data_IF_410759775147
#
_entry.id   IF_410759775147
#
_cell.length_a   1.000
_cell.length_b   1.000
_cell.length_c   1.000
_cell.angle_alpha   90.00
_cell.angle_beta   90.00
_cell.angle_gamma   90.00
#
_symmetry.space_group_name_H-M   'P 1'
#
loop_
_entity.id
_entity.type
_entity.pdbx_description
1 polymer ?
#
# COMPACT_ATOMS: atom_id res chain seq x y z
N UNK A 1 2.14 -34.43 -3.39
CA UNK A 1 1.23 -33.82 -2.69
C UNK A 1 1.80 -32.81 -2.29
N UNK A 2 1.33 -31.60 -1.89
CA UNK A 2 1.93 -30.65 -0.86
C UNK A 2 1.47 -29.08 -1.21
N UNK A 3 2.28 -28.33 -1.53
CA UNK A 3 2.30 -27.25 -1.93
C UNK A 3 1.21 -26.91 -3.52
N UNK A 4 -0.16 -27.03 -3.16
CA UNK A 4 -0.82 -26.66 -4.77
C UNK A 4 -0.17 -26.03 -5.59
N UNK A 5 -0.03 -24.44 -5.18
CA UNK A 5 1.15 -23.56 -5.63
C UNK A 5 2.12 -24.03 -6.89
N UNK A 6 2.96 -24.43 -6.17
CA UNK A 6 4.05 -25.24 -6.03
C UNK A 6 4.00 -26.21 -7.25
N UNK A 7 2.99 -27.05 -7.06
CA UNK A 7 2.50 -28.38 -7.65
C UNK A 7 2.43 -27.91 -9.36
N UNK A 8 1.64 -26.48 -9.25
CA UNK A 8 1.54 -26.11 -10.66
C UNK A 8 2.38 -25.40 -11.43
N UNK A 9 3.12 -24.71 -10.58
CA UNK A 9 3.88 -23.81 -11.63
C UNK A 9 5.09 -24.35 -11.37
N UNK A 10 5.70 -24.71 -10.45
CA UNK A 10 7.27 -26.48 -10.75
C UNK A 10 6.93 -27.05 -11.83
N UNK A 11 6.95 -26.53 -13.08
CA UNK A 11 6.90 -27.41 -14.50
C UNK A 11 8.38 -27.88 -14.53
N UNK A 12 8.32 -29.21 -15.40
CA UNK A 12 9.56 -29.61 -15.20
C UNK A 12 10.88 -28.88 -16.01
N UNK A 13 10.99 -27.47 -16.61
CA UNK A 13 11.51 -26.84 -17.17
C UNK A 13 12.08 -26.20 -15.64
N UNK A 14 11.36 -25.45 -14.94
CA UNK A 14 11.42 -24.63 -13.69
C UNK A 14 12.23 -25.42 -12.86
N UNK A 15 12.23 -26.89 -12.63
CA UNK A 15 12.80 -27.89 -11.82
C UNK A 15 14.12 -27.81 -12.17
N UNK A 16 14.49 -28.22 -13.43
CA UNK A 16 15.95 -27.87 -14.01
C UNK A 16 16.43 -26.65 -14.11
N UNK A 17 15.99 -25.56 -13.72
CA UNK A 17 16.70 -24.22 -13.47
C UNK A 17 17.26 -24.28 -12.19
N UNK A 18 15.90 -24.63 -10.85
CA UNK A 18 15.87 -24.64 -9.78
C UNK A 18 17.60 -25.45 -9.34
N UNK A 19 17.34 -26.91 -10.38
CA UNK A 19 18.87 -27.54 -10.03
C UNK A 19 19.86 -27.11 -10.58
N UNK A 20 20.06 -26.72 -11.43
CA UNK A 20 21.45 -25.62 -12.50
C UNK A 20 21.87 -24.77 -11.26
N UNK A 21 20.67 -23.59 -10.65
CA UNK A 21 21.02 -22.52 -9.76
C UNK A 21 21.52 -23.51 -8.29
N UNK A 22 20.91 -24.61 -8.08
CA UNK A 22 21.44 -25.32 -6.50
C UNK A 22 20.39 -24.71 -5.98
N UNK A 23 19.20 -23.89 -6.08
CA UNK A 23 17.69 -23.76 -5.28
C UNK A 23 16.99 -25.28 -4.97
N UNK A 24 16.83 -26.08 -5.94
CA UNK A 24 15.65 -27.27 -5.56
C UNK A 24 15.71 -27.96 -4.58
N UNK A 25 16.70 -28.11 -3.76
CA UNK A 25 16.54 -28.79 -2.10
C UNK A 25 15.90 -27.81 -1.24
N UNK A 26 16.06 -26.61 -1.53
CA UNK A 26 15.04 -25.81 -0.39
C UNK A 26 13.36 -25.40 -1.38
N UNK A 27 13.21 -26.13 -2.48
CA UNK A 27 12.10 -26.15 -2.69
C UNK A 27 11.54 -27.78 -2.98
N UNK A 28 12.33 -28.57 -2.73
CA UNK A 28 11.87 -30.03 -2.56
C UNK A 28 10.95 -30.06 -1.65
N UNK A 29 11.22 -29.62 -0.85
CA UNK A 29 10.41 -29.61 0.45
C UNK A 29 8.62 -29.58 0.46
N UNK A 30 8.58 -28.23 -0.04
CA UNK A 30 6.82 -28.25 -0.66
C UNK A 30 6.48 -29.03 -1.02
N UNK A 31 7.05 -30.23 -1.94
CA UNK A 31 6.20 -31.08 -2.69
C UNK A 31 5.98 -32.08 -1.54
N UNK A 32 6.56 -32.51 -0.51
CA UNK A 32 5.89 -33.10 0.38
C UNK A 32 4.96 -32.94 1.56
N UNK A 33 4.34 -33.75 2.04
CA UNK A 33 3.19 -34.02 2.89
C UNK A 33 1.63 -34.40 2.63
N UNK A 34 0.79 -33.29 3.20
CA UNK A 34 -0.33 -33.30 2.87
C UNK A 34 -0.34 -32.23 1.93
N UNK A 35 -1.73 -31.80 1.25
CA UNK A 35 -1.97 -30.82 0.66
C UNK A 35 -2.18 -29.78 0.89
N UNK A 36 -1.39 -28.64 0.52
CA UNK A 36 -1.66 -26.93 1.28
C UNK A 36 -1.59 -26.14 0.19
N UNK A 37 -2.06 -24.83 0.78
CA UNK A 37 -2.57 -23.41 0.43
C UNK A 37 -3.09 -23.85 -1.24
N UNK A 38 -4.36 -24.69 -1.05
CA UNK A 38 -5.57 -24.89 -1.90
C UNK A 38 -6.90 -24.47 -1.06
N UNK A 39 -6.87 -24.30 0.29
CA UNK A 39 -7.94 -23.97 1.31
C UNK A 39 -7.68 -22.73 1.78
N UNK A 40 -8.67 -21.79 0.86
CA UNK A 40 -8.75 -19.88 1.99
C UNK A 40 -8.58 -20.41 3.65
N UNK A 41 -7.88 -19.77 4.02
CA UNK A 41 -8.12 -19.95 5.63
C UNK A 41 -8.65 -18.35 5.69
N UNK A 42 -8.97 -17.64 6.91
CA UNK A 42 -9.33 -16.58 7.88
C UNK A 42 -8.52 -15.82 7.25
N UNK A 43 -7.24 -15.50 7.21
CA UNK A 43 -5.84 -15.04 6.79
C UNK A 43 -6.24 -14.79 5.21
N UNK A 44 -6.71 -15.58 4.73
CA UNK A 44 -6.38 -15.14 2.73
C UNK A 44 -7.81 -14.27 2.44
N UNK A 45 -8.82 -15.01 3.02
CA UNK A 45 -10.10 -14.62 3.07
C UNK A 45 -10.47 -13.07 3.61
N UNK A 46 -9.71 -12.36 4.77
CA UNK A 46 -9.10 -11.09 5.47
C UNK A 46 -8.20 -10.39 4.56
N UNK A 47 -7.35 -10.71 3.76
CA UNK A 47 -6.49 -10.34 3.17
C UNK A 47 -7.64 -9.63 1.75
N UNK A 48 -8.30 -10.37 1.13
CA UNK A 48 -9.09 -10.53 0.10
C UNK A 48 -9.72 -9.31 0.38
N UNK A 49 -10.71 -9.79 0.89
CA UNK A 49 -11.86 -8.86 1.67
C UNK A 49 -11.42 -7.23 1.68
N UNK A 50 -10.12 -7.20 2.28
CA UNK A 50 -9.59 -5.61 1.95
C UNK A 50 -8.91 -5.06 0.92
N UNK A 51 -9.04 -6.11 -0.09
CA UNK A 51 -8.66 -5.05 -1.26
C UNK A 51 -9.65 -4.34 -2.15
N UNK A 52 -9.32 -3.04 -3.03
CA UNK A 52 -9.63 -2.53 -3.52
C UNK A 52 -10.15 -2.86 -5.20
N UNK A 53 -8.91 -3.41 -5.28
CA UNK A 53 -7.95 -4.04 -6.37
C UNK A 53 -7.20 -5.04 -6.40
N UNK A 54 -6.90 -6.02 -7.65
CA UNK A 54 -6.44 -7.22 -8.16
C UNK A 54 -5.96 -7.12 -9.41
N UNK A 55 -5.10 -7.95 -10.00
CA UNK A 55 -4.52 -8.27 -11.36
C UNK A 55 -5.48 -9.78 -11.73
N UNK A 56 -6.04 -9.46 -12.92
CA UNK A 56 -6.48 -10.89 -13.04
C UNK A 56 -5.53 -11.07 -14.69
N UNK A 57 -5.21 -12.50 -14.63
CA UNK A 57 -4.16 -12.61 -15.96
C UNK A 57 -4.99 -14.13 -16.72
N UNK A 58 -5.59 -14.06 -17.74
CA UNK A 58 -6.04 -14.45 -18.85
C UNK A 58 -5.13 -15.37 -19.79
N UNK A 59 -5.19 -16.18 -20.53
CA UNK A 59 -5.14 -17.35 -21.60
C UNK A 59 -5.96 -16.75 -23.05
N UNK A 60 -5.50 -16.10 -24.14
CA UNK A 60 -6.00 -16.10 -25.30
C UNK A 60 -6.49 -17.22 -26.08
N UNK A 61 -7.20 -18.01 -26.99
CA UNK A 61 -7.33 -19.18 -28.06
C UNK A 61 -6.09 -18.91 -28.87
N UNK A 62 -5.31 -18.09 -29.12
CA UNK A 62 -4.29 -18.15 -29.89
C UNK A 62 -2.91 -18.39 -28.99
N UNK A 63 -2.76 -18.24 -27.75
CA UNK A 63 -2.02 -18.35 -26.60
C UNK A 63 -1.66 -17.73 -26.05
N UNK A 64 -1.52 -16.09 -26.42
CA UNK A 64 -1.22 -15.03 -25.76
C UNK A 64 -1.46 -14.63 -24.52
N UNK A 65 -1.17 -13.91 -23.66
CA UNK A 65 -1.06 -13.99 -22.64
C UNK A 65 -1.63 -12.72 -22.18
N UNK A 66 -3.01 -12.17 -21.60
CA UNK A 66 -3.43 -10.81 -21.32
C UNK A 66 -3.55 -10.69 -19.90
N UNK A 67 -2.96 -9.45 -19.34
CA UNK A 67 -3.69 -9.14 -18.26
C UNK A 67 -4.63 -7.76 -17.45
N UNK A 68 -5.56 -8.08 -16.60
CA UNK A 68 -6.10 -6.87 -16.54
C UNK A 68 -6.36 -6.39 -15.20
N UNK A 69 -6.23 -4.98 -14.79
CA UNK A 69 -6.41 -4.19 -13.34
C UNK A 69 -8.21 -4.83 -13.28
N UNK A 70 -8.36 -5.21 -12.23
CA UNK A 70 -9.87 -5.40 -11.58
C UNK A 70 -9.93 -4.18 -10.88
N UNK A 71 -11.02 -3.31 -9.96
CA UNK A 71 -11.19 -2.77 -9.10
C UNK A 71 -12.85 -2.41 -8.84
N UNK A 72 -12.82 -2.12 -7.69
CA UNK A 72 -14.20 -2.22 -6.87
C UNK A 72 -14.09 -1.26 -5.65
N UNK A 73 -15.07 -1.26 -4.59
CA UNK A 73 -14.98 -0.89 -3.03
C UNK A 73 -14.22 -2.10 -2.51
N UNK A 74 -13.83 -1.55 -1.64
CA UNK A 74 -12.97 -2.48 -0.63
C UNK A 74 -13.85 -4.00 -0.25
N UNK A 75 -13.88 -5.01 -0.79
CA UNK A 75 -14.56 -5.99 -0.08
C UNK A 75 -15.34 -6.64 -1.24
N UNK A 76 -14.96 -6.29 -2.20
CA UNK A 76 -15.68 -6.42 -4.24
C UNK A 76 -15.59 -8.17 -4.04
N UNK A 77 -14.63 -8.56 -3.92
CA UNK A 77 -14.11 -9.87 -4.05
C UNK A 77 -14.79 -10.66 -2.76
N UNK A 78 -15.88 -11.77 -3.03
CA UNK A 78 -16.29 -12.32 -1.88
C UNK A 78 -15.18 -13.65 -1.80
N UNK A 79 -15.67 -13.84 -0.33
CA UNK A 79 -15.19 -15.06 -0.14
C UNK A 79 -16.72 -16.27 -0.23
N UNK A 80 -16.78 -16.67 -0.95
CA UNK A 80 -18.00 -17.92 -1.25
C UNK A 80 -17.58 -18.85 -0.66
N UNK A 81 -16.63 -19.89 -0.71
CA UNK A 81 -16.23 -20.88 0.46
C UNK A 81 -14.72 -21.06 0.54
N UNK A 82 -14.51 -21.72 1.00
CA UNK A 82 -12.93 -22.00 1.34
C UNK A 82 -11.99 -22.23 0.24
N UNK A 83 -12.37 -22.76 -1.18
CA UNK A 83 -12.28 -23.12 -2.12
C UNK A 83 -12.40 -22.13 -3.43
N UNK A 84 -13.58 -21.31 -3.09
CA UNK A 84 -14.04 -20.73 -3.93
C UNK A 84 -14.27 -18.83 -3.96
N UNK A 85 -14.20 -18.33 -4.56
CA UNK A 85 -14.04 -16.83 -4.43
C UNK A 85 -14.49 -16.23 -5.77
N UNK A 86 -15.58 -14.92 -5.80
CA UNK A 86 -15.70 -14.17 -6.56
C UNK A 86 -16.35 -12.88 -6.97
N UNK A 87 -16.87 -12.19 -7.85
CA UNK A 87 -16.76 -11.29 -7.94
C UNK A 87 -17.49 -10.38 -8.86
N UNK A 88 -18.52 -9.28 -8.90
CA UNK A 88 -19.19 -8.73 -9.94
C UNK A 88 -18.48 -8.02 -10.99
N UNK A 89 -18.96 -8.61 -12.01
CA UNK A 89 -18.06 -7.79 -13.34
C UNK A 89 -18.78 -6.46 -13.49
N UNK A 90 -18.73 -5.12 -13.38
CA UNK A 90 -19.26 -4.24 -13.77
C UNK A 90 -19.18 -3.70 -15.28
N UNK A 91 -20.28 -2.93 -15.72
CA UNK A 91 -20.25 -2.48 -16.83
C UNK A 91 -19.02 -1.82 -17.29
N UNK A 92 -18.22 -1.68 -18.31
CA UNK A 92 -17.01 -1.09 -18.60
C UNK A 92 -17.10 -0.81 -20.37
N UNK A 93 -15.36 -0.66 -20.91
CA UNK A 93 -15.49 -0.54 -22.17
C UNK A 93 -15.93 -1.73 -23.57
N UNK A 94 -16.65 -2.57 -22.82
CA UNK A 94 -16.91 -3.71 -23.74
C UNK A 94 -16.10 -4.28 -24.67
N UNK A 95 -14.96 -4.28 -24.82
CA UNK A 95 -13.81 -4.94 -25.40
C UNK A 95 -14.20 -6.46 -25.10
N UNK A 96 -14.67 -7.41 -23.90
CA UNK A 96 -14.94 -8.33 -23.73
C UNK A 96 -13.85 -9.37 -23.57
N UNK A 97 -12.07 -8.88 -23.08
CA UNK A 97 -11.32 -9.85 -23.58
C UNK A 97 -10.82 -11.11 -22.94
N UNK A 98 -11.19 -10.45 -21.49
CA UNK A 98 -11.11 -11.70 -20.70
C UNK A 98 -12.54 -12.29 -20.63
N UNK A 99 -13.38 -11.92 -20.47
CA UNK A 99 -14.47 -12.73 -20.97
C UNK A 99 -14.66 -13.92 -21.85
N UNK A 100 -13.74 -13.18 -23.09
CA UNK A 100 -14.11 -14.13 -24.44
C UNK A 100 -12.35 -15.35 -24.10
N UNK A 101 -11.53 -15.09 -23.59
CA UNK A 101 -10.69 -16.11 -22.99
C UNK A 101 -10.89 -16.92 -22.54
N UNK A 102 -11.82 -16.85 -21.45
CA UNK A 102 -12.46 -17.68 -20.65
C UNK A 102 -13.28 -18.54 -20.96
N UNK A 103 -14.00 -18.16 -22.11
CA UNK A 103 -15.21 -19.46 -23.37
C UNK A 103 -13.76 -20.67 -23.43
N UNK A 104 -12.68 -20.12 -23.89
CA UNK A 104 -11.85 -21.05 -24.32
C UNK A 104 -10.64 -21.75 -23.16
N UNK A 105 -10.56 -20.92 -22.66
CA UNK A 105 -9.57 -21.30 -21.74
C UNK A 105 -9.94 -20.78 -20.18
N UNK A 106 -10.32 -21.40 -18.97
CA UNK A 106 -10.84 -21.37 -17.47
C UNK A 106 -9.76 -20.80 -16.89
N UNK A 107 -8.83 -20.95 -17.00
CA UNK A 107 -7.27 -20.99 -16.35
C UNK A 107 -7.02 -19.55 -16.20
N UNK A 108 -6.80 -19.46 -14.93
CA UNK A 108 -6.92 -17.91 -14.39
C UNK A 108 -5.57 -17.92 -12.95
N UNK A 109 -5.03 -16.80 -13.04
CA UNK A 109 -3.77 -15.91 -12.36
C UNK A 109 -4.58 -14.94 -11.83
N UNK A 110 -4.47 -14.59 -10.45
CA UNK A 110 -4.95 -13.61 -9.59
C UNK A 110 -3.69 -13.06 -9.00
N UNK A 111 -3.40 -11.91 -8.72
CA UNK A 111 -2.39 -11.15 -8.09
C UNK A 111 -2.83 -9.72 -7.36
N UNK A 112 -2.94 -10.36 -5.85
CA UNK A 112 -3.21 -9.34 -4.93
C UNK A 112 -2.47 -8.21 -4.23
N UNK A 113 -2.41 -6.90 -4.19
CA UNK A 113 -1.19 -6.11 -3.59
C UNK A 113 -1.62 -5.37 -2.53
N UNK A 114 -0.49 -5.82 -1.27
CA UNK A 114 -1.45 -4.77 -0.13
C UNK A 114 0.08 -3.85 0.07
N UNK A 115 0.26 -2.68 -0.82
CA UNK A 115 1.45 -1.89 -0.93
C UNK A 115 2.06 -1.38 0.36
N UNK A 116 0.99 -0.78 1.33
CA UNK A 116 1.82 -0.57 2.65
C UNK A 116 2.25 -1.51 2.88
N UNK A 117 1.80 -2.76 3.49
CA UNK A 117 2.55 -3.58 3.92
C UNK A 117 3.25 -4.96 3.55
N UNK A 118 3.56 -4.21 2.10
CA UNK A 118 4.28 -4.75 1.28
C UNK A 118 4.08 -6.64 1.23
N UNK A 119 3.18 -6.73 1.32
CA UNK A 119 2.76 -8.22 0.98
C UNK A 119 1.78 -8.31 -0.09
N UNK A 120 1.61 -9.56 -0.48
CA UNK A 120 1.29 -9.98 -1.79
C UNK A 120 0.57 -11.56 -2.05
N UNK A 121 -0.56 -11.82 -2.37
CA UNK A 121 -0.99 -12.92 -2.76
C UNK A 121 -1.21 -13.77 -4.10
N UNK A 122 -0.51 -14.70 -4.32
CA UNK A 122 -0.72 -15.18 -6.04
C UNK A 122 -1.81 -16.31 -5.90
N UNK A 123 -2.70 -16.05 -6.31
CA UNK A 123 -3.83 -17.26 -6.86
C UNK A 123 -3.80 -17.77 -8.20
N UNK A 124 -4.18 -18.98 -8.04
CA UNK A 124 -4.33 -19.71 -9.56
C UNK A 124 -5.57 -20.64 -9.20
N UNK A 125 -6.21 -20.75 -9.96
CA UNK A 125 -7.64 -21.29 -10.15
C UNK A 125 -8.30 -21.48 -11.28
N UNK A 126 -9.75 -21.39 -11.67
CA UNK A 126 -10.35 -22.06 -12.69
C UNK A 126 -11.60 -21.38 -12.88
N UNK A 127 -12.15 -19.83 -13.56
CA UNK A 127 -13.38 -18.89 -13.94
C UNK A 127 -14.04 -20.08 -14.47
N UNK A 128 -15.71 -19.33 -13.89
CA UNK A 128 -16.62 -19.91 -14.25
C UNK A 128 -17.44 -18.41 -14.79
N UNK A 129 -17.94 -17.66 -15.81
CA UNK A 129 -18.95 -16.76 -15.59
C UNK A 129 -20.42 -16.96 -15.29
N UNK A 130 -20.52 -16.60 -14.27
CA UNK A 130 -21.97 -16.07 -14.03
C UNK A 130 -22.97 -15.27 -14.96
N UNK A 131 -24.12 -15.96 -15.20
CA UNK A 131 -25.01 -14.62 -16.22
C UNK A 131 -25.76 -14.31 -15.45
N UNK A 132 -27.05 -13.33 -15.81
CA UNK A 132 -28.43 -13.12 -15.17
C UNK A 132 -29.13 -13.89 -14.85
N UNK A 133 -29.38 -15.09 -15.11
CA UNK A 133 -30.33 -16.14 -15.54
C UNK A 133 -29.41 -17.33 -13.74
N UNK A 134 -28.48 -17.09 -13.09
CA UNK A 134 -28.10 -17.13 -12.21
C UNK A 134 -28.20 -16.00 -11.13
N UNK A 135 -29.50 -15.51 -10.63
CA UNK A 135 -29.81 -13.82 -9.96
C UNK A 135 -29.68 -14.04 -8.90
N UNK A 136 -29.44 -14.87 -8.10
CA UNK A 136 -28.99 -15.35 -6.49
C UNK A 136 -27.56 -15.03 -6.78
N UNK A 137 -26.89 -15.80 -6.88
CA UNK A 137 -25.61 -15.72 -6.66
C UNK A 137 -25.24 -14.66 -7.50
N UNK A 138 -25.24 -13.80 -8.55
CA UNK A 138 -24.92 -12.57 -8.86
C UNK A 138 -25.02 -11.07 -7.85
N UNK A 139 -26.75 -11.31 -7.00
CA UNK A 139 -26.64 -10.49 -6.02
C UNK A 139 -26.05 -11.01 -4.37
N UNK A 140 -25.42 -11.91 -4.41
CA UNK A 140 -24.35 -11.99 -3.33
C UNK A 140 -22.83 -11.46 -3.91
N UNK A 141 -23.09 -11.54 -5.31
CA UNK A 141 -21.65 -11.33 -5.61
C UNK A 141 -21.70 -9.59 -5.54
N UNK A 142 -22.45 -8.92 -5.86
CA UNK A 142 -23.30 -7.48 -5.72
C UNK A 142 -22.63 -6.84 -4.81
N UNK A 143 -22.37 -5.59 -5.12
CA UNK A 143 -22.40 -4.35 -3.93
C UNK A 143 -23.36 -3.57 -4.23
N UNK A 144 -24.51 -3.21 -3.59
CA UNK A 144 -25.82 -2.50 -3.56
C UNK A 144 -25.04 -1.04 -3.30
N UNK A 145 -24.77 -0.52 -2.62
CA UNK A 145 -23.55 0.73 -2.15
C UNK A 145 -23.19 1.10 -2.79
N UNK A 146 -22.37 0.46 -4.53
CA UNK A 146 -21.81 0.78 -5.25
C UNK A 146 -22.32 1.23 -6.91
N UNK A 147 -22.30 2.17 -7.34
CA UNK A 147 -23.30 2.84 -8.19
C UNK A 147 -23.04 2.16 -9.66
N UNK A 148 -22.64 1.28 -9.48
CA UNK A 148 -21.99 0.68 -11.29
C UNK A 148 -23.26 -0.86 -11.48
N UNK A 149 -23.49 -0.61 -12.78
CA UNK A 149 -24.14 -1.72 -13.01
C UNK A 149 -23.33 -2.80 -13.59
N UNK A 150 -24.29 -3.78 -12.79
CA UNK A 150 -23.56 -5.20 -12.79
C UNK A 150 -23.96 -6.13 -14.10
N UNK A 151 -22.80 -5.91 -14.82
CA UNK A 151 -22.89 -7.28 -16.30
C UNK A 151 -23.27 -8.57 -15.95
N UNK A 152 -22.41 -8.94 -15.23
CA UNK A 152 -22.01 -10.71 -14.99
C UNK A 152 -21.52 -10.71 -13.76
N UNK A 153 -21.13 -11.86 -13.38
CA UNK A 153 -19.63 -12.21 -12.32
C UNK A 153 -19.56 -13.39 -12.80
N UNK A 154 -17.83 -13.05 -12.00
CA UNK A 154 -17.00 -14.19 -11.92
C UNK A 154 -16.72 -15.15 -11.05
N UNK A 155 -16.85 -16.73 -10.91
CA UNK A 155 -16.18 -17.10 -10.08
C UNK A 155 -15.43 -18.30 -10.30
N UNK A 156 -14.86 -18.04 -9.20
CA UNK A 156 -12.76 -18.99 -9.37
C UNK A 156 -12.70 -19.88 -8.37
N UNK A 157 -12.63 -21.12 -8.65
CA UNK A 157 -12.01 -22.56 -8.21
C UNK A 157 -11.11 -22.31 -8.00
N UNK A 158 -10.12 -22.06 -6.56
CA UNK A 158 -8.82 -22.36 -6.18
C UNK A 158 -8.35 -23.25 -6.51
N UNK A 159 -7.16 -23.79 -7.12
CA UNK A 159 -6.42 -24.43 -7.25
C UNK A 159 -5.21 -24.27 -6.19
N UNK A 160 -5.19 -23.51 -6.47
CA UNK A 160 -3.41 -23.05 -5.51
C UNK A 160 -3.34 -21.70 -5.29
N UNK A 161 -2.57 -21.26 -4.09
CA UNK A 161 -2.30 -20.09 -3.87
C UNK A 161 -0.57 -20.09 -3.35
N UNK A 162 -0.14 -19.25 -3.15
CA UNK A 162 0.86 -18.57 -2.50
C UNK A 162 1.28 -17.30 -2.05
N UNK A 163 1.92 -16.92 -0.83
CA UNK A 163 2.60 -15.69 -0.33
C UNK A 163 3.77 -15.45 -0.99
N UNK A 164 3.97 -14.16 -1.13
CA UNK A 164 5.47 -13.68 -1.31
C UNK A 164 6.31 -13.36 -1.17
N UNK A 165 7.12 -13.01 -0.84
CA UNK A 165 8.67 -12.00 -0.43
C UNK A 165 8.23 -11.18 -0.57
N UNK A 166 8.36 -9.95 0.45
CA UNK A 166 8.49 -8.70 0.72
C UNK A 166 9.27 -7.50 0.13
N UNK A 167 10.40 -8.61 -0.68
CA UNK A 167 11.00 -7.51 -1.27
C UNK A 167 10.73 -7.49 -2.66
N UNK A 168 11.71 -6.12 -2.84
CA UNK A 168 11.28 -4.94 -4.17
C UNK A 168 9.64 -4.49 -4.46
N UNK A 169 9.12 -4.37 -3.20
CA UNK A 169 7.63 -3.95 -3.27
C UNK A 169 8.12 -2.50 -2.40
N UNK A 170 7.69 -1.51 -3.30
CA UNK A 170 8.08 -0.13 -3.02
C UNK A 170 6.57 0.26 -2.29
N UNK A 171 6.72 0.33 -0.44
CA UNK A 171 5.29 1.01 -0.25
C UNK A 171 4.26 2.11 -1.23
N UNK A 172 3.02 2.11 -0.93
CA UNK A 172 2.13 2.85 -1.64
C UNK A 172 1.18 3.46 -0.72
N UNK A 173 0.42 4.47 -0.56
CA UNK A 173 -0.80 4.45 0.13
C UNK A 173 -2.11 5.47 -0.33
N UNK A 174 -2.99 5.11 -0.06
CA UNK A 174 -3.96 5.45 -0.68
C UNK A 174 -4.05 7.05 0.09
N UNK A 175 -5.10 7.59 -0.76
CA UNK A 175 -5.44 9.04 0.22
C UNK A 175 -5.66 8.80 2.07
N UNK A 176 -7.03 7.99 2.18
CA UNK A 176 -7.75 7.39 2.82
C UNK A 176 -6.49 7.25 4.30
N UNK A 177 -5.57 6.05 3.71
CA UNK A 177 -4.05 5.39 4.54
C UNK A 177 -3.48 6.38 5.12
N UNK A 178 -3.33 7.56 4.16
CA UNK A 178 -2.21 9.22 4.52
C UNK A 178 -3.36 9.38 5.79
N UNK A 179 -4.35 9.66 5.37
CA UNK A 179 -4.98 11.09 6.22
C UNK A 179 -5.11 10.14 7.82
N UNK A 180 -5.12 9.09 7.81
CA UNK A 180 -5.82 7.74 8.99
C UNK A 180 -4.07 8.08 9.67
N UNK A 181 -2.83 8.41 9.21
CA UNK A 181 -1.88 8.61 9.68
C UNK A 181 -1.50 9.68 10.06
N UNK A 182 -2.06 10.65 9.24
CA UNK A 182 -1.64 12.06 9.62
C UNK A 182 -2.37 12.19 11.03
N UNK A 183 -3.82 12.05 10.93
CA UNK A 183 -4.81 12.02 12.30
C UNK A 183 -4.33 11.42 13.26
N UNK A 184 -3.65 10.21 13.38
CA UNK A 184 -2.82 10.08 14.59
C UNK A 184 -2.18 10.58 14.91
N UNK A 185 -0.60 11.27 14.23
CA UNK A 185 0.14 11.63 14.32
C UNK A 185 -0.39 13.48 14.52
N UNK A 186 -1.25 14.01 14.72
CA UNK A 186 -2.02 15.21 15.52
C UNK A 186 -2.11 15.12 16.43
N UNK A 187 -2.69 13.96 16.59
CA UNK A 187 -3.45 13.43 18.04
C UNK A 187 -2.21 13.77 19.23
N UNK A 188 -1.22 12.32 18.66
CA UNK A 188 0.38 12.27 18.96
C UNK A 188 0.79 14.09 19.55
N UNK A 189 0.92 14.28 18.36
CA UNK A 189 1.19 16.21 18.70
C UNK A 189 0.54 16.91 19.91
N UNK A 190 -0.65 16.76 19.48
CA UNK A 190 -1.77 17.47 20.60
C UNK A 190 -1.38 17.19 21.95
N UNK A 191 -1.34 15.61 22.42
CA UNK A 191 -1.03 14.94 23.55
C UNK A 191 0.35 15.66 24.47
N UNK A 192 1.52 15.27 23.20
CA UNK A 192 2.98 15.90 24.00
C UNK A 192 3.03 17.42 24.06
N UNK A 193 2.19 18.38 23.49
CA UNK A 193 2.10 19.79 23.60
C UNK A 193 1.15 20.04 24.68
N UNK A 194 0.30 19.44 25.18
CA UNK A 194 -0.46 19.50 26.65
C UNK A 194 0.38 18.75 27.87
N UNK A 195 1.10 17.68 27.70
CA UNK A 195 2.08 17.81 28.60
C UNK A 195 2.98 18.47 28.69
N UNK A 196 3.64 19.06 27.93
CA UNK A 196 4.49 20.26 28.13
C UNK A 196 4.00 21.35 28.74
N UNK A 197 2.67 21.54 28.05
CA UNK A 197 1.97 22.49 28.95
C UNK A 197 1.71 22.50 30.41
N UNK A 198 1.30 21.21 30.99
CA UNK A 198 1.14 20.97 31.87
C UNK A 198 2.71 20.73 33.14
N UNK A 199 3.73 20.84 32.05
CA UNK A 199 4.67 20.18 33.09
C UNK A 199 5.66 21.33 32.68
N UNK A 200 5.08 22.26 32.86
CA UNK A 200 5.99 23.97 32.71
C UNK A 200 5.21 24.65 34.00
N UNK A 201 5.46 24.85 35.34
CA UNK A 201 5.42 25.15 35.82
C UNK A 201 6.03 26.67 35.98
N UNK A 202 5.79 28.10 35.40
CA UNK A 202 6.19 29.31 35.14
C UNK A 202 7.22 29.17 35.92
N UNK A 203 8.17 29.06 35.20
CA UNK A 203 10.17 29.10 35.30
C UNK A 203 9.97 30.44 35.01
N UNK A 204 9.71 31.56 35.52
CA UNK A 204 10.40 33.02 36.14
C UNK A 204 11.82 32.51 35.79
N UNK A 205 12.53 32.54 34.70
CA UNK A 205 13.65 32.11 34.79
C UNK A 205 15.21 33.03 35.39
N UNK A 206 15.64 33.30 36.02
CA UNK A 206 16.16 33.97 36.92
C UNK A 206 17.26 35.13 35.93
N UNK A 207 16.48 36.51 35.72
CA UNK A 207 16.89 37.71 35.08
C UNK A 207 18.84 37.34 34.93
N UNK A 208 18.68 36.99 33.36
CA UNK A 208 20.21 36.59 32.87
C UNK A 208 21.31 38.04 33.29
N UNK A 209 22.09 37.65 34.19
CA UNK A 209 23.38 39.02 33.74
C UNK A 209 23.75 38.79 33.04
N UNK A 210 24.35 39.78 32.46
CA UNK A 210 25.11 40.20 31.25
C UNK A 210 24.93 39.17 29.92
N UNK A 211 24.06 40.58 29.08
CA UNK A 211 24.36 40.01 27.64
C UNK A 211 25.65 40.73 27.25
N UNK A 212 26.19 40.23 26.78
CA UNK A 212 27.46 40.48 25.98
C UNK A 212 27.06 41.53 24.76
N UNK A 213 27.17 42.89 25.45
CA UNK A 213 27.43 44.27 24.20
C UNK A 213 28.27 43.74 23.23
N UNK A 214 27.55 43.51 21.78
CA UNK A 214 27.91 43.48 20.52
C UNK A 214 28.08 42.22 20.02
N UNK A 215 26.86 41.45 19.36
CA UNK A 215 26.48 40.90 18.43
C UNK A 215 26.86 41.45 17.12
N UNK A 216 28.30 40.90 16.74
CA UNK A 216 28.53 41.37 15.25
C UNK A 216 27.64 41.36 14.16
N UNK A 217 26.84 41.85 13.40
CA UNK A 217 26.20 42.24 12.55
C UNK A 217 26.76 41.10 11.24
N UNK A 218 26.44 39.71 11.27
CA UNK A 218 26.84 38.82 10.40
C UNK A 218 26.26 38.80 8.88
N UNK A 219 26.64 39.69 7.45
CA UNK A 219 26.07 40.21 6.59
C UNK A 219 25.67 41.69 6.59
N UNK A 220 25.15 41.87 4.88
CA UNK A 220 25.42 43.02 4.60
C UNK A 220 23.72 43.09 3.95
N UNK A 221 22.51 43.09 4.70
CA UNK A 221 20.78 42.99 4.42
C UNK A 221 20.36 43.84 5.45
N UNK A 222 18.88 44.21 4.93
CA UNK A 222 17.99 45.14 5.59
C UNK A 222 17.45 44.45 6.43
N UNK A 223 17.63 43.09 6.79
CA UNK A 223 16.92 42.98 8.07
C UNK A 223 17.85 42.24 8.93
N UNK A 224 17.72 42.33 9.79
CA UNK A 224 18.76 41.72 10.96
C UNK A 224 17.60 40.96 12.00
N UNK A 225 18.15 39.73 11.86
CA UNK A 225 17.60 38.54 12.45
C UNK A 225 18.56 38.01 13.61
N UNK A 226 17.79 37.48 14.37
CA UNK A 226 18.85 36.69 15.78
C UNK A 226 17.87 35.55 15.53
N UNK A 227 19.06 34.37 15.83
CA UNK A 227 18.56 33.14 16.01
C UNK A 227 17.86 32.81 17.37
N UNK A 228 17.27 32.80 17.82
CA UNK A 228 16.03 32.32 19.16
C UNK A 228 16.10 30.93 19.47
N UNK A 229 16.38 30.00 18.58
CA UNK A 229 16.09 28.50 19.00
C UNK A 229 17.04 27.64 17.89
N UNK A 230 17.34 26.86 17.91
CA UNK A 230 18.17 25.43 17.15
C UNK A 230 17.38 24.97 17.80
N UNK A 231 16.90 23.76 16.49
CA UNK A 231 16.47 22.21 16.82
C UNK A 231 16.90 20.90 16.16
N UNK A 232 17.38 20.37 16.01
CA UNK A 232 17.74 18.60 15.03
C UNK A 232 16.59 18.52 15.00
N UNK A 233 16.36 18.09 13.80
CA UNK A 233 15.23 17.48 12.88
C UNK A 233 15.38 16.14 12.74
N UNK A 234 16.46 16.19 12.02
CA UNK A 234 17.30 14.81 11.42
C UNK A 234 18.97 14.73 11.65
N UNK A 235 19.94 13.77 11.40
CA UNK A 235 21.11 14.00 11.33
C UNK A 235 21.83 14.87 11.04
N UNK A 236 21.43 15.49 9.88
CA UNK A 236 21.97 16.66 8.57
C UNK A 236 21.28 17.64 8.84
N UNK A 237 19.83 17.91 9.48
CA UNK A 237 18.98 18.80 9.61
C UNK A 237 18.72 19.41 10.31
N UNK A 238 18.57 20.47 10.43
CA UNK A 238 18.47 21.27 11.67
C UNK A 238 17.38 22.63 11.57
N UNK A 239 16.39 23.16 12.44
CA UNK A 239 15.54 24.07 12.08
C UNK A 239 16.06 25.25 12.59
N UNK A 240 16.31 26.38 12.15
CA UNK A 240 16.72 28.02 12.73
C UNK A 240 15.56 28.18 13.42
N UNK A 241 14.65 29.05 14.48
CA UNK A 241 13.65 29.88 15.03
C UNK A 241 14.77 31.45 14.88
N UNK A 242 14.17 32.42 13.92
CA UNK A 242 14.57 33.59 13.74
C UNK A 242 13.46 34.43 14.00
N UNK A 243 14.05 35.92 15.13
CA UNK A 243 13.26 36.55 15.54
C UNK A 243 13.96 38.18 15.11
N UNK A 244 13.25 39.15 15.31
CA UNK A 244 13.41 40.46 15.07
C UNK A 244 14.61 40.61 16.64
N UNK A 245 15.51 41.18 16.23
CA UNK A 245 16.49 41.29 17.45
C UNK A 245 15.95 42.43 18.36
N UNK A 246 15.34 43.10 18.07
CA UNK A 246 13.98 44.47 19.07
C UNK A 246 13.11 43.81 19.44
N UNK A 247 12.47 42.62 18.86
CA UNK A 247 10.52 42.33 18.96
C UNK A 247 9.65 42.77 18.59
N UNK A 248 10.10 43.36 17.15
CA UNK A 248 9.36 43.53 16.62
C UNK A 248 8.65 42.58 15.43
N UNK A 249 7.43 42.92 14.55
CA UNK A 249 7.02 41.90 13.51
C UNK A 249 7.78 41.35 12.41
N UNK A 250 8.25 40.27 11.79
CA UNK A 250 8.90 40.59 10.98
C UNK A 250 8.08 39.89 9.82
N UNK A 251 8.56 41.21 8.40
CA UNK A 251 7.99 40.90 7.49
C UNK A 251 7.35 39.87 6.85
N UNK A 252 5.95 40.03 5.68
CA UNK A 252 5.12 38.70 5.90
C UNK A 252 5.94 38.15 4.80
N UNK A 253 6.63 36.83 4.68
CA UNK A 253 7.00 36.01 3.73
C UNK A 253 6.29 35.17 2.51
N UNK A 254 6.46 35.84 1.40
CA UNK A 254 5.76 34.95 0.13
C UNK A 254 6.31 33.67 0.12
N UNK A 255 5.18 32.52 -0.27
CA UNK A 255 5.74 31.43 -0.63
C UNK A 255 6.59 31.46 -2.07
N UNK A 256 7.86 30.53 -1.81
CA UNK A 256 8.75 30.72 -2.68
C UNK A 256 10.26 31.83 -2.32
N UNK A 257 10.06 32.41 -1.05
CA UNK A 257 10.82 33.35 -0.82
C UNK A 257 11.80 32.34 -0.31
N UNK A 258 13.33 33.05 -0.31
CA UNK A 258 14.51 32.58 0.57
C UNK A 258 15.12 33.32 0.93
N UNK A 259 15.82 33.03 2.06
CA UNK A 259 16.93 33.80 2.81
C UNK A 259 18.34 33.44 2.84
N UNK A 260 19.39 34.31 2.46
CA UNK A 260 20.29 34.28 1.94
C UNK A 260 21.45 34.50 3.51
N UNK A 261 22.12 33.79 4.08
CA UNK A 261 23.14 33.35 5.37
C UNK A 261 24.25 33.85 4.54
N UNK A 262 25.30 34.71 5.31
CA UNK A 262 26.57 34.61 5.09
C UNK A 262 27.24 33.33 6.33
N UNK A 263 27.75 32.56 5.88
CA UNK A 263 28.07 31.13 7.07
C UNK A 263 29.78 31.46 6.77
N UNK A 264 30.33 31.94 7.79
CA UNK A 264 31.67 31.89 8.58
C UNK A 264 32.13 30.67 8.52
N UNK A 265 33.05 29.91 7.33
CA UNK A 265 33.48 28.80 7.23
C UNK A 265 34.90 28.63 8.38
#
# INVERSE_FOLDING_TARGET
>A
MGHKFAEIAFTPVVRSLQVADGSRAGYARMSEGEDYNHRLTAREGSFIAARDSFYMASVSETGWPYVQHRGGPAGFMKLVDERTIGFADYSGNRQFVSTGNFRTDDRVALFFMDYPNRTRLKLLGRVRIVGPEEGELLSHLSDDSYPAQVERGFIIQVEGFDWNCPQHITPRYTEAEQDTQLLSLQAENQQLKAMLAGSNPAREGPAHPDRPETVKALGEGPLELAISGIRQLAPRVRAYELRDPTGGQLPLVEAGSHLRFPVLL
#
